data_IF_410687207785
#
_entry.id   IF_410687207785
#
_cell.length_a   1.000
_cell.length_b   1.000
_cell.length_c   1.000
_cell.angle_alpha   90.00
_cell.angle_beta   90.00
_cell.angle_gamma   90.00
#
_symmetry.space_group_name_H-M   'P 1'
#
loop_
_entity.id
_entity.type
_entity.pdbx_description
1 polymer ?
#
# COMPACT_ATOMS: atom_id res chain seq x y z
N UNK A 1 1.37 -49.56 -58.12
CA UNK A 1 0.01 -49.11 -57.23
C UNK A 1 1.30 -48.24 -56.54
N UNK A 2 1.10 -46.58 -56.23
CA UNK A 2 1.62 -45.93 -55.69
C UNK A 2 0.84 -45.02 -54.35
N UNK A 3 1.12 -45.68 -53.20
CA UNK A 3 -0.02 -45.64 -51.79
C UNK A 3 0.27 -43.91 -51.52
N UNK A 4 -0.62 -42.72 -51.56
CA UNK A 4 -0.41 -41.35 -51.64
C UNK A 4 -0.49 -41.80 -49.65
N UNK A 5 0.23 -41.25 -48.95
CA UNK A 5 -0.15 -41.20 -47.50
C UNK A 5 0.15 -39.55 -47.16
N UNK A 6 -1.23 -39.26 -47.60
CA UNK A 6 -1.73 -38.07 -46.48
C UNK A 6 -1.76 -37.69 -45.12
N UNK A 7 -0.57 -36.92 -44.89
CA UNK A 7 -0.53 -36.57 -43.16
C UNK A 7 -1.34 -35.25 -42.96
N UNK A 8 -2.21 -35.70 -42.41
CA UNK A 8 -3.16 -34.47 -41.86
C UNK A 8 -2.79 -33.77 -40.58
N UNK A 9 -1.87 -32.85 -40.40
CA UNK A 9 -1.50 -31.89 -40.02
C UNK A 9 -2.50 -31.14 -39.28
N UNK A 10 -2.54 -31.91 -37.91
CA UNK A 10 -3.82 -31.00 -37.02
C UNK A 10 -3.27 -29.69 -36.44
N UNK A 11 -3.08 -28.67 -36.63
CA UNK A 11 -2.93 -27.21 -35.97
C UNK A 11 -4.09 -27.28 -34.85
N UNK A 12 -3.52 -27.82 -33.91
CA UNK A 12 -4.28 -27.70 -32.56
C UNK A 12 -4.17 -25.76 -32.11
N UNK A 13 -5.38 -25.16 -32.56
CA UNK A 13 -5.28 -23.60 -32.47
C UNK A 13 -5.33 -23.63 -30.99
N UNK A 14 -4.35 -23.37 -29.82
CA UNK A 14 -4.69 -23.45 -28.39
C UNK A 14 -5.26 -21.89 -28.41
N UNK A 15 -6.32 -21.42 -27.76
CA UNK A 15 -6.82 -19.99 -28.06
C UNK A 15 -5.80 -19.71 -26.67
N UNK A 16 -4.76 -18.74 -26.67
CA UNK A 16 -4.37 -18.15 -25.57
C UNK A 16 -5.41 -17.45 -25.25
N UNK A 17 -5.99 -17.73 -24.27
CA UNK A 17 -6.95 -16.85 -23.27
C UNK A 17 -6.02 -15.73 -22.96
N UNK A 18 -5.83 -14.54 -23.64
CA UNK A 18 -5.08 -13.83 -22.70
C UNK A 18 -6.27 -13.11 -21.78
N UNK A 19 -5.74 -13.43 -20.29
CA UNK A 19 -5.82 -12.89 -19.44
C UNK A 19 -6.10 -11.13 -19.25
N UNK A 20 -7.01 -10.62 -20.17
CA UNK A 20 -7.34 -9.00 -20.13
C UNK A 20 -7.01 -8.76 -18.75
N UNK A 21 -5.79 -8.66 -18.24
CA UNK A 21 -5.46 -7.81 -16.46
C UNK A 21 -6.53 -6.46 -17.38
N UNK A 22 -7.92 -6.39 -15.74
CA UNK A 22 -8.17 -5.12 -15.66
C UNK A 22 -7.39 -3.78 -15.28
N UNK A 23 -7.50 -2.78 -16.20
CA UNK A 23 -6.92 -1.57 -16.53
C UNK A 23 -7.44 -0.48 -15.68
N UNK A 24 -6.32 -0.08 -14.62
CA UNK A 24 -6.56 1.10 -13.58
C UNK A 24 -5.83 1.91 -13.34
N UNK A 25 -6.03 3.18 -12.75
CA UNK A 25 -5.45 4.61 -12.72
C UNK A 25 -5.42 5.36 -11.19
N UNK A 26 -4.41 4.98 -10.74
CA UNK A 26 -4.54 5.99 -9.46
C UNK A 26 -4.13 7.60 -9.70
N UNK A 27 -6.18 8.28 -10.36
CA UNK A 27 -6.07 9.53 -9.89
C UNK A 27 -5.92 10.60 -8.83
N UNK A 28 -5.94 10.57 -7.83
CA UNK A 28 -5.48 11.04 -6.80
C UNK A 28 -5.36 10.58 -5.14
N UNK A 29 -4.74 10.99 -4.90
CA UNK A 29 -4.20 10.73 -3.06
C UNK A 29 -4.45 12.06 -2.40
N UNK A 30 -5.43 11.92 -1.31
CA UNK A 30 -5.47 13.05 -0.54
C UNK A 30 -5.82 12.88 1.17
N UNK A 31 -5.60 13.66 1.70
CA UNK A 31 -6.10 13.30 3.44
C UNK A 31 -6.88 14.44 3.82
N UNK A 32 -7.70 13.78 4.27
CA UNK A 32 -9.03 14.47 5.65
C UNK A 32 -8.06 14.81 6.90
N UNK A 33 -6.94 14.99 6.85
CA UNK A 33 -6.76 15.21 8.39
C UNK A 33 -5.81 16.54 8.33
N UNK A 34 -5.92 17.35 9.03
CA UNK A 34 -5.19 18.63 9.22
C UNK A 34 -3.65 18.70 9.92
N UNK A 35 -3.13 17.47 9.62
CA UNK A 35 -1.86 17.62 10.08
C UNK A 35 -0.39 17.39 8.89
N UNK A 36 0.05 18.53 9.08
CA UNK A 36 0.57 19.28 8.16
C UNK A 36 1.98 18.52 7.28
N UNK A 37 2.41 17.16 8.05
CA UNK A 37 2.68 16.47 6.95
C UNK A 37 2.12 15.92 5.97
N UNK A 38 0.98 15.49 6.35
CA UNK A 38 0.10 15.00 4.98
C UNK A 38 -0.78 15.64 4.17
N UNK A 39 -0.33 17.27 4.34
CA UNK A 39 -0.77 18.08 3.20
C UNK A 39 0.37 18.41 2.14
N UNK A 40 1.74 17.78 2.96
CA UNK A 40 3.00 17.86 1.90
C UNK A 40 2.87 17.29 0.67
N UNK A 41 2.85 18.27 -0.49
CA UNK A 41 2.68 17.17 -1.91
C UNK A 41 4.33 15.79 -2.25
N UNK A 42 4.74 16.06 -1.31
CA UNK A 42 6.13 14.92 -1.50
C UNK A 42 5.47 13.61 -0.92
N UNK A 43 5.01 13.79 0.21
CA UNK A 43 4.25 12.41 1.13
C UNK A 43 3.28 11.56 -0.03
N UNK A 44 2.28 12.93 -0.45
CA UNK A 44 1.44 12.16 -1.09
C UNK A 44 1.92 11.74 -2.95
N UNK A 45 2.36 12.48 -2.98
CA UNK A 45 2.94 11.90 -4.36
C UNK A 45 3.70 10.24 -3.63
N UNK A 46 4.52 10.06 -2.71
CA UNK A 46 5.42 9.06 -2.29
C UNK A 46 4.10 7.73 -2.52
N UNK A 47 2.63 8.02 -1.96
CA UNK A 47 1.59 7.12 -1.30
C UNK A 47 0.86 7.03 -2.98
N UNK A 48 1.42 8.34 -4.23
CA UNK A 48 0.79 7.85 -5.56
C UNK A 48 1.34 6.50 -5.52
N UNK A 49 2.90 6.63 -5.70
CA UNK A 49 3.96 5.34 -6.07
C UNK A 49 3.73 4.04 -5.09
N UNK A 50 3.38 4.19 -4.13
CA UNK A 50 3.05 2.85 -3.27
C UNK A 50 1.79 2.61 -3.76
N UNK A 51 0.62 3.46 -4.02
CA UNK A 51 -0.51 2.45 -4.58
C UNK A 51 0.08 2.07 -5.93
N UNK A 52 0.46 2.74 -6.91
CA UNK A 52 0.67 2.25 -8.26
C UNK A 52 1.26 0.99 -8.35
N UNK A 53 2.84 0.63 -7.02
CA UNK A 53 3.36 -0.34 -6.92
C UNK A 53 2.59 -1.69 -6.62
N UNK A 54 1.76 -1.41 -5.85
CA UNK A 54 0.74 -2.84 -5.38
C UNK A 54 -0.33 -2.90 -6.30
N UNK A 55 -0.77 -1.90 -7.16
CA UNK A 55 -1.94 -2.19 -8.05
C UNK A 55 -1.26 -3.03 -9.34
N UNK A 56 0.31 -2.50 -9.78
CA UNK A 56 0.15 -3.01 -10.87
C UNK A 56 1.33 -5.59 -10.31
N UNK A 57 0.32 -5.40 -9.35
CA UNK A 57 1.03 -6.69 -9.11
C UNK A 57 -0.13 -7.50 -9.08
N UNK A 58 -1.58 -7.01 -9.72
CA UNK A 58 -2.83 -7.53 -9.80
C UNK A 58 -3.54 -7.05 -10.94
N UNK A 59 -3.49 -5.92 -11.53
CA UNK A 59 -3.99 -5.30 -12.17
C UNK A 59 -2.94 -4.35 -13.56
N UNK A 60 -3.38 -4.09 -14.81
CA UNK A 60 -2.31 -3.19 -15.50
C UNK A 60 -2.62 -1.74 -15.65
N UNK A 61 -1.77 -0.99 -14.83
CA UNK A 61 -1.80 0.54 -15.54
C UNK A 61 -2.31 0.82 -16.28
N UNK A 62 -2.85 1.84 -16.47
CA UNK A 62 -3.53 2.55 -17.85
C UNK A 62 -3.92 4.18 -17.56
N UNK A 63 -3.41 4.59 -19.05
CA UNK A 63 -3.62 6.04 -18.84
C UNK A 63 -5.30 6.30 -19.24
N UNK A 64 -5.73 5.38 -20.40
CA UNK A 64 -7.41 5.31 -20.86
C UNK A 64 -8.05 4.28 -20.88
N UNK A 65 -9.78 4.21 -20.47
CA UNK A 65 -10.30 3.27 -20.26
C UNK A 65 -9.90 2.72 -18.98
N UNK A 66 -9.37 3.34 -17.90
CA UNK A 66 -8.99 2.70 -16.72
C UNK A 66 -10.25 2.94 -15.73
N UNK A 67 -10.04 2.21 -14.57
CA UNK A 67 -10.57 2.10 -13.28
C UNK A 67 -10.81 3.18 -12.92
N UNK A 68 -11.08 4.47 -11.95
CA UNK A 68 -9.57 5.17 -11.47
C UNK A 68 -10.18 4.75 -9.59
N UNK A 69 -8.92 5.01 -9.37
CA UNK A 69 -8.25 4.46 -7.85
C UNK A 69 -8.13 5.89 -7.28
N UNK A 70 -9.01 6.34 -6.33
CA UNK A 70 -8.30 7.37 -5.31
C UNK A 70 -7.72 6.42 -3.84
N UNK A 71 -7.28 7.12 -3.44
CA UNK A 71 -6.66 7.32 -2.15
C UNK A 71 -6.91 8.35 -0.85
N UNK A 72 -8.29 7.86 0.13
CA UNK A 72 -7.94 8.78 1.36
C UNK A 72 -7.41 8.48 2.19
N UNK A 73 -6.62 9.59 2.79
CA UNK A 73 -6.12 9.07 4.19
C UNK A 73 -7.27 9.46 5.17
N UNK A 74 -7.31 8.52 5.64
CA UNK A 74 -8.55 9.11 7.01
C UNK A 74 -8.08 8.97 8.43
N UNK A 75 -7.08 8.35 9.06
CA UNK A 75 -6.23 8.52 10.32
C UNK A 75 -5.01 8.37 10.07
N UNK A 76 -4.32 8.80 10.91
CA UNK A 76 -2.92 8.72 11.68
C UNK A 76 -3.12 8.48 12.96
N UNK A 77 -2.72 7.20 13.71
CA UNK A 77 -2.50 7.48 14.88
C UNK A 77 -0.81 6.74 15.38
N UNK A 78 -0.11 7.95 16.65
CA UNK A 78 0.71 7.10 16.67
C UNK A 78 0.95 6.85 18.18
N UNK A 79 0.11 5.35 18.62
CA UNK A 79 0.00 4.91 19.84
C UNK A 79 1.66 4.09 20.64
N UNK A 80 1.86 5.16 21.55
CA UNK A 80 3.02 4.89 21.88
C UNK A 80 3.07 3.69 23.58
N UNK A 81 4.07 3.40 23.92
CA UNK A 81 4.20 2.50 25.23
C UNK A 81 5.36 2.80 25.76
N UNK A 82 5.83 2.94 26.62
CA UNK A 82 7.26 2.97 27.53
C UNK A 82 7.49 2.23 28.55
N UNK A 83 8.28 1.11 28.69
CA UNK A 83 8.63 0.49 30.13
C UNK A 83 10.09 0.96 30.67
N UNK A 84 9.99 0.94 31.74
CA UNK A 84 11.41 1.15 32.36
C UNK A 84 11.87 0.19 33.49
N UNK A 85 13.04 -0.03 33.94
CA UNK A 85 13.36 -1.06 34.77
C UNK A 85 15.14 -0.67 35.18
N UNK A 86 15.25 0.18 36.40
CA UNK A 86 16.88 0.20 36.72
C UNK A 86 17.42 1.33 35.67
N UNK A 87 17.17 2.01 34.80
CA UNK A 87 17.44 3.05 34.51
C UNK A 87 17.48 3.00 32.53
N UNK A 88 16.92 1.51 32.90
CA UNK A 88 17.34 0.88 31.19
C UNK A 88 15.64 1.20 30.89
N UNK A 89 15.35 1.33 29.48
CA UNK A 89 14.12 1.71 29.30
C UNK A 89 14.08 0.94 28.12
N UNK A 90 12.76 0.78 27.03
CA UNK A 90 13.05 1.06 25.68
C UNK A 90 10.85 1.84 25.82
N UNK A 91 11.02 2.16 24.82
CA UNK A 91 9.96 3.47 23.98
C UNK A 91 9.70 2.54 23.03
N UNK A 92 8.15 2.28 22.42
CA UNK A 92 7.83 1.61 21.48
C UNK A 92 6.86 2.49 20.62
N UNK A 93 6.88 3.40 19.58
CA UNK A 93 5.65 3.78 19.25
C UNK A 93 5.45 3.35 17.53
N UNK A 94 4.12 2.99 17.87
CA UNK A 94 3.29 2.66 16.36
C UNK A 94 3.10 3.55 16.05
N UNK A 95 3.32 3.89 14.37
CA UNK A 95 2.62 3.75 13.40
C UNK A 95 1.11 3.30 13.12
N UNK A 96 0.42 3.42 13.13
CA UNK A 96 -1.23 3.61 12.39
C UNK A 96 -1.56 4.15 11.33
N UNK A 97 -2.28 3.47 10.59
CA UNK A 97 -2.49 4.40 9.15
C UNK A 97 -3.87 3.37 9.08
N UNK A 98 -5.12 4.43 8.27
CA UNK A 98 -5.92 3.97 8.09
C UNK A 98 -6.12 4.77 6.62
N UNK A 99 -6.91 4.32 5.50
CA UNK A 99 -7.29 4.86 4.41
C UNK A 99 -8.38 4.18 3.85
N UNK A 100 -9.12 4.52 2.78
CA UNK A 100 -9.56 4.43 2.13
C UNK A 100 -9.43 4.18 0.76
N UNK A 101 -9.40 3.10 -0.20
CA UNK A 101 -9.19 3.12 -1.69
C UNK A 101 -11.01 2.80 -1.78
N UNK A 102 -10.69 4.11 -3.01
CA UNK A 102 -12.22 4.09 -4.05
C UNK A 102 -11.58 3.37 -5.03
N UNK A 103 -12.25 2.02 -5.49
CA UNK A 103 -11.81 1.31 -6.59
C UNK A 103 -12.96 1.18 -7.61
N UNK A 104 -12.75 2.38 -8.22
CA UNK A 104 -14.52 2.82 -8.85
C UNK A 104 -15.62 3.10 -8.12
N UNK A 105 -16.15 2.77 -8.38
CA UNK A 105 -17.53 2.34 -7.37
C UNK A 105 -17.54 1.80 -5.92
N UNK A 106 -16.50 0.97 -5.77
CA UNK A 106 -16.18 0.55 -4.82
C UNK A 106 -15.50 0.94 -3.52
N UNK A 107 -15.42 0.87 -2.45
CA UNK A 107 -14.59 1.71 -1.29
C UNK A 107 -14.27 0.54 -0.47
N UNK A 108 -13.21 0.56 0.19
CA UNK A 108 -12.64 -0.26 0.93
C UNK A 108 -11.93 -0.23 1.85
N UNK A 109 -12.05 0.01 2.76
CA UNK A 109 -11.02 0.12 4.44
C UNK A 109 -9.33 -0.62 4.09
N UNK A 110 -8.26 0.26 4.36
CA UNK A 110 -6.78 -0.18 4.64
C UNK A 110 -6.35 -0.01 5.95
N UNK A 111 -6.28 -1.17 6.52
CA UNK A 111 -5.59 -0.74 7.90
C UNK A 111 -3.94 -1.21 8.00
N UNK A 112 -3.16 -0.45 7.91
CA UNK A 112 -1.43 -0.65 8.08
C UNK A 112 -1.14 -0.02 9.64
N UNK A 113 0.21 -0.62 10.24
CA UNK A 113 0.75 -0.72 11.64
C UNK A 113 2.22 -1.18 11.54
N UNK A 114 3.07 0.21 11.69
CA UNK A 114 4.80 -0.04 11.43
C UNK A 114 5.12 0.46 13.43
N UNK A 115 5.62 -0.35 14.04
CA UNK A 115 6.34 -0.46 14.90
C UNK A 115 7.34 0.31 15.27
N UNK A 116 8.07 1.43 15.78
CA UNK A 116 9.67 1.72 15.88
C UNK A 116 10.13 1.58 17.53
N UNK A 117 11.16 1.05 17.95
CA UNK A 117 11.38 0.43 19.01
C UNK A 117 13.13 1.37 19.33
N UNK A 118 12.75 2.11 20.25
CA UNK A 118 13.95 3.16 20.67
C UNK A 118 14.55 2.15 21.90
N UNK A 119 15.69 1.91 21.93
CA UNK A 119 16.22 1.49 23.82
C UNK A 119 16.79 2.22 24.28
N UNK A 120 17.28 2.99 25.42
CA UNK A 120 17.61 3.84 26.02
C UNK A 120 18.12 3.41 27.40
N UNK A 121 19.78 4.09 27.40
CA UNK A 121 20.08 3.94 29.21
C UNK A 121 20.71 5.19 29.40
N UNK A 122 19.98 5.37 31.17
CA UNK A 122 20.16 6.67 31.55
C UNK A 122 19.82 7.96 31.05
N UNK A 123 19.19 8.07 30.23
CA UNK A 123 18.34 9.00 29.29
C UNK A 123 16.79 8.76 29.59
N UNK A 124 16.12 10.23 30.09
CA UNK A 124 14.82 10.76 30.00
C UNK A 124 14.44 10.75 28.25
N UNK A 125 13.97 10.02 27.66
CA UNK A 125 13.07 9.80 26.98
C UNK A 125 11.72 10.78 27.00
N UNK A 126 10.94 11.47 26.81
CA UNK A 126 9.89 11.85 27.44
C UNK A 126 9.25 11.53 26.47
N UNK A 127 7.77 10.71 26.94
CA UNK A 127 7.18 10.44 26.00
C UNK A 127 6.43 11.45 24.92
N UNK A 128 6.17 10.68 23.74
CA UNK A 128 5.67 12.15 22.39
C UNK A 128 7.17 12.44 21.71
N UNK A 129 8.47 12.02 22.21
CA UNK A 129 9.64 12.25 21.45
C UNK A 129 10.60 11.21 21.03
N UNK A 130 9.97 10.09 20.63
CA UNK A 130 10.70 9.23 19.67
C UNK A 130 10.32 9.96 18.32
N UNK A 131 11.82 10.10 17.94
CA UNK A 131 11.42 10.92 16.33
C UNK A 131 10.58 9.81 15.57
N UNK A 132 9.35 10.60 14.87
CA UNK A 132 8.76 10.19 13.83
C UNK A 132 9.61 9.42 12.69
N UNK A 133 9.38 7.96 12.27
CA UNK A 133 10.52 7.70 11.52
C UNK A 133 9.47 7.62 10.33
N UNK A 134 10.03 8.46 9.26
CA UNK A 134 9.46 8.93 7.76
C UNK A 134 9.17 7.16 7.03
N UNK A 135 10.20 6.24 7.70
CA UNK A 135 10.13 4.97 7.43
C UNK A 135 9.09 4.30 7.60
N UNK A 136 8.91 3.94 9.10
CA UNK A 136 7.64 3.44 9.42
C UNK A 136 6.02 4.22 8.85
N UNK A 137 6.10 5.64 8.93
CA UNK A 137 4.91 5.94 7.99
C UNK A 137 4.89 4.93 6.02
N UNK A 138 5.98 5.08 5.77
CA UNK A 138 5.92 4.58 4.48
C UNK A 138 5.79 3.16 4.25
N UNK A 139 6.25 2.16 5.59
CA UNK A 139 5.70 0.49 6.10
C UNK A 139 4.23 0.62 6.37
N UNK A 140 3.90 1.61 7.45
CA UNK A 140 2.31 1.58 7.68
C UNK A 140 1.34 1.83 6.24
N UNK A 141 1.44 2.74 5.60
CA UNK A 141 1.10 2.93 4.29
C UNK A 141 1.07 1.78 3.83
N UNK A 142 1.96 1.65 3.22
CA UNK A 142 2.16 0.49 2.24
C UNK A 142 1.56 -0.99 2.99
N UNK A 143 1.48 -1.28 3.92
CA UNK A 143 0.60 -2.61 4.48
C UNK A 143 -1.36 -1.84 4.42
N UNK A 144 -1.51 -0.70 4.45
CA UNK A 144 -2.96 -0.51 4.50
C UNK A 144 -3.35 -0.35 2.84
N UNK A 145 -2.80 -0.08 2.20
CA UNK A 145 -3.01 -0.14 0.67
C UNK A 145 -3.14 -2.01 0.03
N UNK A 146 -2.54 -2.38 0.74
CA UNK A 146 -2.20 -4.08 0.77
C UNK A 146 -3.17 -4.44 1.44
N UNK A 147 -3.59 -3.98 2.05
CA UNK A 147 -5.04 -4.58 3.51
C UNK A 147 -6.03 -4.25 2.41
N UNK A 148 -6.28 -2.93 1.76
CA UNK A 148 -7.69 -2.56 1.04
C UNK A 148 -7.74 -3.18 0.07
N UNK A 149 -6.33 -3.55 -0.99
CA UNK A 149 -6.51 -4.24 -2.65
C UNK A 149 -6.56 -5.52 -2.17
N UNK A 150 -6.43 -5.67 -1.57
CA UNK A 150 -6.48 -7.54 -0.57
C UNK A 150 -7.99 -7.95 -0.58
N UNK A 151 -8.93 -6.82 -0.28
CA UNK A 151 -10.63 -6.90 -0.04
C UNK A 151 -11.09 -6.42 -1.25
N UNK A 152 -10.73 -6.54 -2.23
CA UNK A 152 -11.46 -6.08 -3.99
C UNK A 152 -11.46 -7.43 -5.03
#
# INVERSE_FOLDING_TARGET
>A
MKQFIFTLIMVVIIPISGFSQTCVKVDSVYSTMKIKEFKDRNILFGVKQITEEVLSEKYSLCEQNAIPVMVEITRVGTPSSSFRIAGVGAATETTQILLKVHFGDTIVDGIGESATTASYAFIELKEGKVPFSKSSIGIAMKKAIIDAIGKL
#
